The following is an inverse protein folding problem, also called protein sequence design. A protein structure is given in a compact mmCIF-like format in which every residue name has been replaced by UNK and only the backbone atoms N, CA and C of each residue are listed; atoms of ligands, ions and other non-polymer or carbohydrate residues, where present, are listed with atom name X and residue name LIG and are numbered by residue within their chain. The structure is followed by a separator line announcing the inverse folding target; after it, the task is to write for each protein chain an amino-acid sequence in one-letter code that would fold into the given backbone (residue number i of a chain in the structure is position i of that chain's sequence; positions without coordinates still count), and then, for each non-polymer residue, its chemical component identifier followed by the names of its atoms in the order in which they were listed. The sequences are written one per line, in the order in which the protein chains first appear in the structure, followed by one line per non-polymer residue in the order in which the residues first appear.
data_IF_816742944879
#
_entry.id   IF_816742944879
#
_cell.length_a   1.000
_cell.length_b   1.000
_cell.length_c   1.000
_cell.angle_alpha   90.00
_cell.angle_beta   90.00
_cell.angle_gamma   90.00
#
_symmetry.space_group_name_H-M   'P 1'
#
loop_
_entity.id
_entity.type
_entity.pdbx_description
1 polymer ?
#
# COMPACT_ATOMS: atom_id res chain seq x y z
N UNK A 1 -10.13 -7.20 14.85
CA UNK A 1 -10.49 -7.29 15.60
C UNK A 1 -9.38 -8.76 16.45
N UNK A 2 -9.45 -9.02 17.81
CA UNK A 2 -8.35 -9.66 18.59
C UNK A 2 -7.51 -10.55 17.91
N UNK A 3 -8.52 -11.67 17.48
CA UNK A 3 -8.61 -12.73 16.55
C UNK A 3 -7.30 -12.26 15.06
N UNK A 4 -7.79 -11.71 14.67
CA UNK A 4 -7.87 -10.93 13.76
C UNK A 4 -5.97 -10.56 13.21
N UNK A 5 -5.59 -9.71 14.57
CA UNK A 5 -4.40 -9.03 14.79
C UNK A 5 -3.46 -10.41 14.66
N UNK A 6 -3.91 -11.39 15.59
CA UNK A 6 -2.83 -12.17 16.03
C UNK A 6 -2.31 -12.99 14.46
N UNK A 7 -3.35 -13.26 13.73
CA UNK A 7 -3.27 -13.66 12.01
C UNK A 7 -2.46 -13.00 11.69
N UNK A 8 -2.70 -11.42 11.54
CA UNK A 8 -1.99 -10.49 10.86
C UNK A 8 -0.30 -10.23 11.41
N UNK A 9 -0.57 -10.01 12.83
CA UNK A 9 1.22 -10.56 13.21
C UNK A 9 1.88 -11.29 12.53
N UNK A 10 1.32 -13.10 12.38
CA UNK A 10 1.86 -14.52 11.90
C UNK A 10 2.28 -13.59 11.01
N UNK A 11 0.95 -13.22 9.62
CA UNK A 11 1.53 -12.93 8.31
C UNK A 11 2.80 -12.28 8.19
N UNK A 12 2.37 -11.38 8.82
CA UNK A 12 3.35 -10.19 8.79
C UNK A 12 5.22 -10.64 8.73
N UNK A 13 5.25 -11.71 9.75
CA UNK A 13 6.59 -11.91 10.58
C UNK A 13 6.92 -13.33 9.86
N UNK A 14 6.01 -14.24 9.32
CA UNK A 14 6.89 -15.70 8.94
C UNK A 14 6.31 -15.58 7.18
N UNK A 15 5.00 -15.33 6.38
CA UNK A 15 4.98 -15.41 5.15
C UNK A 15 5.19 -14.23 4.49
N UNK A 16 5.12 -13.08 5.16
CA UNK A 16 5.15 -12.03 3.98
C UNK A 16 6.27 -11.76 3.39
N UNK A 17 7.82 -12.07 4.05
CA UNK A 17 9.02 -11.97 4.00
C UNK A 17 9.15 -12.52 2.73
N UNK A 18 8.61 -13.76 2.73
CA UNK A 18 9.08 -15.08 1.84
C UNK A 18 8.24 -14.75 0.52
N UNK A 19 7.05 -14.05 0.14
CA UNK A 19 6.84 -13.19 -0.88
C UNK A 19 6.99 -11.59 -1.37
N UNK A 20 7.86 -11.07 -0.50
CA UNK A 20 8.35 -9.37 -0.75
C UNK A 20 9.38 -9.66 -1.78
N UNK A 21 9.53 -8.56 -2.66
CA UNK A 21 10.41 -8.33 -4.17
C UNK A 21 11.42 -7.86 -3.42
N UNK A 22 12.51 -8.73 -3.52
CA UNK A 22 13.80 -7.93 -3.07
C UNK A 22 14.08 -6.83 -3.92
N UNK A 23 14.29 -6.73 -5.12
CA UNK A 23 13.88 -5.44 -6.17
C UNK A 23 13.07 -4.02 -5.61
N UNK A 24 12.26 -4.56 -5.31
CA UNK A 24 10.71 -3.30 -5.11
C UNK A 24 11.37 -3.00 -3.36
N UNK A 25 11.82 -3.75 -2.35
CA UNK A 25 12.81 -3.13 -1.73
C UNK A 25 13.99 -2.62 -1.80
N UNK A 26 14.70 -3.08 -2.46
CA UNK A 26 15.75 -2.03 -3.16
C UNK A 26 15.16 -0.50 -3.49
N UNK A 27 14.29 -0.87 -4.22
CA UNK A 27 13.55 0.48 -4.85
C UNK A 27 13.27 1.55 -3.31
N UNK A 28 12.43 0.95 -2.46
CA UNK A 28 12.09 1.62 -1.66
C UNK A 28 13.05 2.62 -0.88
N UNK A 29 14.04 1.34 -0.24
CA UNK A 29 15.54 1.95 0.58
C UNK A 29 15.87 2.86 -0.27
N UNK A 30 16.10 3.00 -1.60
CA UNK A 30 16.54 4.15 -2.40
C UNK A 30 15.88 5.25 -2.41
N UNK A 31 14.67 5.58 -3.00
CA UNK A 31 13.92 6.59 -2.15
C UNK A 31 13.86 7.16 -0.84
N UNK A 32 13.88 5.98 0.46
CA UNK A 32 14.32 6.40 1.43
C UNK A 32 15.29 7.47 2.01
N UNK A 33 16.60 6.80 1.28
CA UNK A 33 17.95 7.41 0.91
C UNK A 33 18.11 8.97 0.26
N UNK A 34 17.24 8.91 -0.72
CA UNK A 34 17.62 10.40 -1.34
C UNK A 34 15.91 11.02 -0.53
N UNK A 35 15.63 10.80 0.76
CA UNK A 35 14.34 11.87 1.22
C UNK A 35 13.09 11.80 0.81
N UNK A 36 12.89 10.85 -0.16
CA UNK A 36 11.70 11.10 -0.83
C UNK A 36 10.51 10.41 -0.12
N UNK A 37 9.37 11.11 0.34
CA UNK A 37 7.91 10.58 0.63
C UNK A 37 7.84 9.57 -0.38
N UNK A 38 7.61 8.15 0.73
CA UNK A 38 6.90 7.03 0.23
C UNK A 38 5.36 6.84 0.92
N UNK A 39 5.00 6.39 0.07
CA UNK A 39 3.39 5.73 0.34
C UNK A 39 3.37 4.24 -0.65
N UNK A 40 2.34 3.57 0.40
CA UNK A 40 2.18 2.36 0.28
C UNK A 40 0.85 2.32 -0.13
N UNK A 41 0.65 2.22 -1.26
CA UNK A 41 -1.05 1.88 -1.55
C UNK A 41 -1.54 0.52 -2.55
N UNK A 42 -2.17 -0.12 -1.74
CA UNK A 42 -2.42 -1.72 -2.01
C UNK A 42 -3.62 -1.98 -1.63
N UNK A 43 -4.48 -3.07 -2.89
CA UNK A 43 -5.71 -3.03 -2.46
C UNK A 43 -6.16 -4.46 -1.14
N UNK A 44 -4.24 -4.65 -0.64
CA UNK A 44 -4.59 -5.64 0.67
C UNK A 44 -5.03 -4.96 1.63
N UNK A 45 -5.82 -6.05 2.65
CA UNK A 45 -6.10 -5.15 3.62
C UNK A 45 -5.73 -4.75 4.78
N UNK A 46 -5.84 -3.40 4.80
CA UNK A 46 -5.43 -2.89 5.85
C UNK A 46 -4.39 -2.88 7.29
N UNK A 47 -5.40 -3.88 7.49
CA UNK A 47 -5.25 -4.89 8.90
C UNK A 47 -3.67 -5.49 9.51
N UNK A 48 -3.45 -5.88 8.51
CA UNK A 48 -1.75 -6.35 8.24
C UNK A 48 -1.01 -4.97 7.47
N UNK A 49 -1.65 -4.81 6.31
CA UNK A 49 -1.25 -3.57 5.34
C UNK A 49 -0.53 -2.42 6.40
N UNK A 50 -1.28 -2.14 6.69
CA UNK A 50 -0.46 -0.78 8.03
C UNK A 50 0.50 -1.15 8.98
N UNK A 51 0.19 -2.10 9.66
CA UNK A 51 1.48 -2.50 10.44
C UNK A 51 2.73 -3.12 9.99
N UNK A 52 2.56 -3.67 8.73
CA UNK A 52 3.69 -3.72 7.97
C UNK A 52 4.23 -2.61 7.25
N UNK A 53 3.87 -1.71 6.39
CA UNK A 53 4.35 -0.26 5.92
C UNK A 53 4.79 0.18 6.45
N UNK A 54 4.36 0.66 8.29
CA UNK A 54 4.99 1.29 8.99
C UNK A 54 6.34 0.71 9.40
N UNK A 55 6.60 -0.53 9.68
CA UNK A 55 7.33 -0.96 9.90
C UNK A 55 8.33 -1.38 8.85
N UNK A 56 8.14 -1.23 7.32
CA UNK A 56 9.30 -0.78 6.53
C UNK A 56 9.25 0.69 6.13
N UNK A 57 9.16 1.32 7.12
CA UNK A 57 9.30 2.97 7.00
C UNK A 57 8.57 3.50 5.74
N UNK A 58 7.47 3.12 5.41
CA UNK A 58 6.09 4.06 4.49
C UNK A 58 5.73 5.10 5.54
N UNK A 59 5.98 6.37 4.32
CA UNK A 59 5.34 7.85 5.91
C UNK A 59 3.08 7.35 5.66
N UNK A 60 3.42 6.47 4.25
CA UNK A 60 1.71 6.74 4.34
C UNK A 60 1.54 5.14 3.65
N UNK A 61 0.18 4.74 4.54
CA UNK A 61 0.22 3.49 4.22
C UNK A 61 -1.74 3.11 3.72
N UNK A 62 -2.01 3.19 2.99
CA UNK A 62 -3.52 3.43 2.54
C UNK A 62 -3.88 2.28 1.63
N UNK A 63 -5.12 1.44 2.09
CA UNK A 63 -5.21 -0.03 1.60
C UNK A 63 -6.89 -0.30 1.80
N UNK A 64 -7.29 -1.46 1.56
CA UNK A 64 -8.66 -1.89 1.67
C UNK A 64 -9.37 -1.77 3.01
N UNK A 65 -10.61 -1.88 3.99
CA UNK A 65 -10.85 -1.51 4.62
C UNK A 65 -12.09 -2.29 5.06
N UNK A 66 -11.77 -3.42 5.59
CA UNK A 66 -12.42 -4.69 6.05
C UNK A 66 -13.79 -4.19 7.46
N UNK A 67 -15.00 -4.45 6.71
CA UNK A 67 -16.17 -4.41 7.58
C UNK A 67 -16.12 -5.08 8.84
N UNK A 68 -16.48 -4.39 9.93
CA UNK A 68 -16.32 -5.06 11.26
C UNK A 68 -17.72 -5.22 12.36
N UNK A 69 -18.12 -5.94 12.62
CA UNK A 69 -19.76 -5.51 13.70
C UNK A 69 -19.38 -6.55 14.28
N UNK A 70 -19.99 -6.12 15.75
CA UNK A 70 -19.57 -6.71 17.10
C UNK A 70 -18.23 -6.98 17.47
N UNK A 71 -16.96 -6.09 17.15
CA UNK A 71 -16.03 -6.96 17.08
C UNK A 71 -15.82 -8.37 16.20
N UNK A 72 -16.26 -8.34 15.42
CA UNK A 72 -15.45 -9.50 14.22
C UNK A 72 -15.69 -9.25 13.01
N UNK A 73 -14.77 -9.44 11.93
CA UNK A 73 -15.17 -9.30 10.32
C UNK A 73 -16.38 -9.91 10.12
N UNK A 74 -17.35 -8.99 9.32
CA UNK A 74 -18.49 -9.28 8.65
C UNK A 74 -17.90 -10.47 7.04
N UNK A 75 -16.83 -10.30 6.73
CA UNK A 75 -16.47 -11.06 5.38
C UNK A 75 -16.99 -9.50 4.37
N UNK A 76 -17.40 -8.24 4.37
CA UNK A 76 -17.41 -7.17 3.69
C UNK A 76 -16.20 -6.48 3.44
N UNK A 77 -16.45 -5.58 2.95
CA UNK A 77 -15.71 -3.91 2.68
C UNK A 77 -16.41 -3.01 3.34
N UNK A 78 -15.67 -2.09 4.29
CA UNK A 78 -15.98 -0.70 4.82
C UNK A 78 -15.57 0.14 3.55
N UNK A 79 -16.65 0.57 2.86
CA UNK A 79 -16.55 1.51 1.92
C UNK A 79 -15.67 1.16 0.44
N UNK A 80 -14.83 1.37 -0.15
CA UNK A 80 -14.34 1.33 -1.74
C UNK A 80 -12.90 0.07 -1.42
N UNK A 81 -13.16 -0.98 -2.15
CA UNK A 81 -11.87 -1.21 -2.15
C UNK A 81 -10.92 -0.69 -3.20
N UNK A 82 -9.46 -1.09 -2.56
CA UNK A 82 -8.84 0.10 -2.92
C UNK A 82 -8.02 -0.87 -4.48
N UNK A 83 -8.44 -0.31 -5.30
CA UNK A 83 -8.15 -0.34 -6.54
C UNK A 83 -8.07 0.60 -7.59
N UNK A 84 -7.44 0.54 -8.86
CA UNK A 84 -7.69 1.74 -10.05
C UNK A 84 -7.45 3.41 -9.35
N UNK A 85 -8.76 3.89 -9.61
CA UNK A 85 -8.84 4.94 -9.16
C UNK A 85 -9.16 5.40 -7.98
N UNK A 86 -9.62 4.52 -6.88
CA UNK A 86 -9.41 4.48 -5.58
C UNK A 86 -8.09 4.69 -4.77
N UNK A 87 -7.00 4.22 -5.92
CA UNK A 87 -5.61 3.88 -5.12
C UNK A 87 -5.25 5.52 -5.44
N UNK A 88 -5.68 6.40 -6.37
CA UNK A 88 -5.17 7.74 -6.34
C UNK A 88 -6.56 8.46 -5.15
N UNK A 89 -7.35 7.86 -4.86
CA UNK A 89 -8.21 8.76 -4.78
C UNK A 89 -7.45 9.00 -2.58
N UNK A 90 -7.30 7.63 -2.50
CA UNK A 90 -6.38 7.22 -1.22
C UNK A 90 -5.32 8.28 -0.72
N UNK A 91 -4.16 7.87 -2.38
CA UNK A 91 -3.48 8.71 -2.09
C UNK A 91 -3.39 10.28 -1.92
N UNK A 92 -4.30 10.95 -2.82
CA UNK A 92 -4.62 12.27 -2.61
C UNK A 92 -4.95 12.45 -1.17
N UNK A 93 -6.23 11.21 -0.11
CA UNK A 93 -6.03 11.45 1.23
C UNK A 93 -5.15 11.65 1.84
N UNK A 94 -4.48 11.04 1.76
CA UNK A 94 -3.03 10.96 2.40
C UNK A 94 -2.17 12.22 2.29
N UNK A 95 -2.21 12.52 0.97
CA UNK A 95 -1.14 13.67 0.73
C UNK A 95 -2.36 14.58 -0.17
N UNK A 96 -1.73 15.90 0.27
CA UNK A 96 -3.21 17.07 -0.35
C UNK A 96 -3.25 17.17 -1.63
N UNK A 97 -2.11 17.83 -1.98
CA UNK A 97 -2.01 18.45 -3.16
C UNK A 97 -0.53 17.69 -3.96
N UNK A 98 -0.94 16.06 -4.90
CA UNK A 98 -0.34 15.87 -5.73
C UNK A 98 0.49 16.35 -6.44
N UNK A 99 0.01 17.65 -7.68
CA UNK A 99 0.64 18.48 -8.41
C UNK A 99 2.40 18.72 -7.57
N UNK A 100 1.99 19.01 -6.83
CA UNK A 100 3.37 19.52 -5.87
C UNK A 100 4.45 18.66 -5.58
N UNK A 101 4.44 17.14 -6.33
CA UNK A 101 5.43 16.18 -6.40
C UNK A 101 5.50 16.14 -7.76
N UNK A 102 6.79 15.44 -7.84
CA UNK A 102 7.29 14.54 -8.66
C UNK A 102 6.95 12.88 -8.35
N UNK A 103 6.49 12.74 -9.48
CA UNK A 103 5.91 11.13 -8.86
C UNK A 103 6.02 9.84 -9.32
N UNK A 104 6.90 9.08 -8.88
CA UNK A 104 7.50 7.88 -9.11
C UNK A 104 6.09 6.84 -8.77
N UNK A 105 5.43 6.00 -9.51
CA UNK A 105 4.54 5.36 -9.79
C UNK A 105 5.04 3.64 -9.70
N UNK A 106 4.70 2.77 -8.60
CA UNK A 106 5.48 1.08 -8.92
C UNK A 106 4.02 0.68 -9.20
N UNK A 107 3.70 -0.63 -9.87
CA UNK A 107 2.77 -1.17 -10.18
C UNK A 107 3.28 -2.44 -10.77
N UNK A 108 2.01 -3.51 -10.90
CA UNK A 108 2.38 -5.21 -11.38
C UNK A 108 1.30 -5.38 -11.83
N UNK A 109 -0.52 -4.71 -11.67
CA UNK A 109 -1.76 -5.58 -12.35
C UNK A 109 -2.12 -4.39 -13.19
N UNK A 110 -3.07 -4.79 -13.83
CA UNK A 110 -3.99 -3.30 -14.19
C UNK A 110 -5.05 -2.78 -13.53
N UNK A 111 -4.52 -2.88 -11.53
CA UNK A 111 -5.47 -2.40 -10.84
C UNK A 111 -4.77 -1.31 -10.44
N UNK A 112 -3.07 -1.08 -11.00
CA UNK A 112 -2.71 0.40 -10.78
C UNK A 112 -2.64 1.25 -11.81
N UNK A 113 -3.08 0.93 -12.98
CA UNK A 113 -3.44 1.61 -13.87
C UNK A 113 -3.80 3.19 -13.68
N UNK A 114 -4.34 3.51 -12.88
CA UNK A 114 -4.97 4.77 -12.61
C UNK A 114 -3.26 5.50 -11.91
N UNK A 115 -3.00 4.47 -11.29
CA UNK A 115 -2.16 5.17 -9.98
C UNK A 115 -0.74 5.24 -10.83
N UNK A 116 -0.03 4.60 -12.55
CA UNK A 116 0.88 4.60 -12.79
C UNK A 116 0.45 6.20 -14.26
N UNK A 117 -0.88 6.34 -14.00
CA UNK A 117 -1.61 7.54 -15.33
C UNK A 117 -1.45 8.54 -14.59
N UNK A 118 -0.87 8.91 -13.30
CA UNK A 118 -0.98 10.25 -12.93
C UNK A 118 0.56 10.25 -12.17
N UNK A 119 1.33 9.35 -12.50
CA UNK A 119 2.76 8.90 -12.51
C UNK A 119 3.57 10.28 -13.59
N UNK A 120 4.84 11.03 -13.14
CA UNK A 120 6.01 11.51 -14.04
C UNK A 120 6.75 10.04 -14.30
N UNK A 121 6.88 9.60 -13.21
CA UNK A 121 7.89 8.13 -13.84
C UNK A 121 6.46 6.91 -13.14
N UNK A 122 6.26 6.40 -13.72
CA UNK A 122 5.67 5.04 -14.18
C UNK A 122 6.24 4.01 -14.44
N UNK A 123 6.19 2.68 -13.37
CA UNK A 123 7.25 1.58 -13.46
C UNK A 123 6.40 0.54 -13.43
N UNK A 124 5.71 -0.27 -15.04
CA UNK A 124 4.88 -1.21 -14.81
C UNK A 124 5.80 -2.87 -14.71
N UNK A 125 5.90 -3.34 -13.62
CA UNK A 125 6.94 -4.89 -13.68
C UNK A 125 8.24 -4.46 -13.82
N UNK A 126 8.63 -3.04 -13.23
CA UNK A 126 9.92 -2.82 -13.42
C UNK A 126 10.33 -2.01 -12.13
N UNK A 127 11.61 -2.23 -11.30
CA UNK A 127 11.86 -1.78 -9.71
C UNK A 127 12.77 -1.11 -10.16
N UNK A 128 13.70 -0.70 -11.21
CA UNK A 128 14.88 -0.07 -11.35
C UNK A 128 14.67 1.66 -12.17
#
# INVERSE_FOLDING_TARGET
VEQEREHAKYFISELLPLWLRPEALRRLQWHQSMGHVTALVSNSPENYLIPWGQAAGFDYVCGTRLATAKNKLTGGISGTNCVEREKVTRLKGCLSNLDDFYIYAYGDSSGDDALLGIANSPFYRNWY
#
